data_IF_654380843713
#
_entry.id   IF_654380843713
#
_cell.length_a   1.000
_cell.length_b   1.000
_cell.length_c   1.000
_cell.angle_alpha   90.00
_cell.angle_beta   90.00
_cell.angle_gamma   90.00
#
_symmetry.space_group_name_H-M   'P 1'
#
loop_
_entity.id
_entity.type
_entity.pdbx_description
1 polymer ?
#
# COMPACT_ATOMS: atom_id res chain seq x y z
N UNK A 1 3.26 -11.35 16.32
CA UNK A 1 3.54 -10.01 16.07
C UNK A 1 2.02 -8.99 16.20
N UNK A 2 2.46 -8.15 17.07
CA UNK A 2 1.36 -7.24 17.72
C UNK A 2 1.14 -5.95 16.63
N UNK A 3 0.06 -5.18 17.41
CA UNK A 3 0.09 -3.77 16.59
C UNK A 3 0.77 -3.04 16.93
N UNK A 4 1.05 -2.20 15.65
CA UNK A 4 2.54 -1.07 15.51
C UNK A 4 3.61 -2.07 15.01
N UNK A 5 3.94 -3.46 14.84
CA UNK A 5 4.86 -4.37 14.54
C UNK A 5 5.67 -3.42 13.37
N UNK A 6 4.72 -2.98 12.18
CA UNK A 6 5.18 -2.73 10.71
C UNK A 6 5.21 -0.73 10.53
N UNK A 7 4.92 -0.81 11.89
CA UNK A 7 4.91 1.13 11.67
C UNK A 7 3.39 1.82 11.40
N UNK A 8 2.56 0.95 11.02
CA UNK A 8 1.24 0.95 10.81
C UNK A 8 0.92 1.91 11.85
N UNK A 9 -0.38 3.12 12.06
CA UNK A 9 -0.59 3.95 12.54
C UNK A 9 -2.58 3.37 13.15
N UNK A 10 -3.06 2.67 12.04
CA UNK A 10 -4.32 1.85 12.38
C UNK A 10 -4.13 0.30 12.03
N UNK A 11 -4.59 -0.58 13.11
CA UNK A 11 -4.74 -2.04 13.14
C UNK A 11 -6.20 -2.36 12.48
N UNK A 12 -6.57 -3.27 11.47
CA UNK A 12 -7.73 -3.32 11.04
C UNK A 12 -8.46 -4.86 11.28
N UNK A 13 -9.32 -4.96 11.57
CA UNK A 13 -9.30 -6.54 11.49
C UNK A 13 -10.42 -6.94 10.42
N UNK A 14 -10.51 -7.94 10.18
CA UNK A 14 -11.43 -9.00 8.83
C UNK A 14 -11.48 -8.16 7.56
N UNK A 15 -10.46 -7.56 7.21
CA UNK A 15 -10.12 -6.78 5.98
C UNK A 15 -8.72 -6.80 5.52
N UNK A 16 -8.24 -6.87 4.08
CA UNK A 16 -6.99 -7.71 3.81
C UNK A 16 -7.05 -6.70 2.47
N UNK A 17 -5.75 -6.20 1.73
CA UNK A 17 -5.09 -6.01 0.03
C UNK A 17 -6.50 -6.21 -0.69
N UNK A 18 -7.32 -7.44 -0.49
CA UNK A 18 -8.31 -8.05 -1.65
C UNK A 18 -9.40 -7.10 -1.11
N UNK A 19 -9.62 -6.69 -0.07
CA UNK A 19 -11.14 -6.35 0.40
C UNK A 19 -11.22 -4.79 0.28
N UNK A 20 -10.04 -3.83 -0.05
CA UNK A 20 -9.84 -2.50 -0.20
C UNK A 20 -9.35 -1.67 -1.42
N UNK A 21 -10.20 -1.16 -2.19
CA UNK A 21 -9.74 -0.48 -3.20
C UNK A 21 -8.98 0.55 -3.46
N UNK A 22 -8.37 1.25 -4.18
CA UNK A 22 -7.84 2.33 -4.53
C UNK A 22 -9.04 3.59 -4.85
N UNK A 23 -8.78 4.73 -4.11
CA UNK A 23 -9.75 5.95 -3.73
C UNK A 23 -11.14 5.51 -2.75
N UNK A 24 -11.02 4.12 -2.39
CA UNK A 24 -11.88 4.17 -1.60
C UNK A 24 -12.43 4.80 -0.52
N UNK A 25 -13.20 6.01 0.05
CA UNK A 25 -13.64 6.87 1.07
C UNK A 25 -14.32 6.19 2.20
N UNK A 26 -13.61 6.55 2.83
CA UNK A 26 -14.09 5.68 4.84
C UNK A 26 -14.02 6.73 5.77
N UNK A 27 -15.31 6.95 6.18
CA UNK A 27 -15.67 7.61 7.63
C UNK A 27 -14.99 6.62 8.97
N UNK A 28 -14.63 7.29 9.92
CA UNK A 28 -13.82 6.70 10.80
C UNK A 28 -13.83 7.77 12.16
N UNK A 29 -14.79 7.23 13.19
CA UNK A 29 -15.16 8.69 14.34
C UNK A 29 -15.63 9.97 13.70
N UNK A 30 -14.77 10.79 13.74
CA UNK A 30 -14.61 12.18 12.77
C UNK A 30 -14.63 12.72 11.51
N UNK A 31 -13.79 11.76 11.41
CA UNK A 31 -12.80 11.84 9.98
C UNK A 31 -12.82 11.39 9.05
N UNK A 32 -12.95 11.93 8.04
CA UNK A 32 -12.87 11.03 6.50
C UNK A 32 -11.74 11.07 5.75
N UNK A 33 -11.91 9.51 5.28
CA UNK A 33 -9.99 9.43 4.69
C UNK A 33 -10.16 8.66 3.69
N UNK A 34 -9.02 8.55 2.55
CA UNK A 34 -9.36 7.94 1.00
C UNK A 34 -8.02 7.31 0.98
N UNK A 35 -8.36 6.15 0.44
CA UNK A 35 -6.70 5.06 0.19
C UNK A 35 -6.55 5.41 -0.91
N UNK A 36 -5.12 6.17 -0.59
CA UNK A 36 -3.98 6.49 -1.60
C UNK A 36 -3.26 5.57 -2.18
N UNK A 37 -2.60 4.69 -2.13
CA UNK A 37 -1.49 3.90 -2.74
C UNK A 37 -1.41 2.75 -1.54
N UNK A 38 -1.19 1.54 -2.29
CA UNK A 38 -0.11 0.67 -1.24
C UNK A 38 0.70 0.97 -0.22
N UNK A 39 1.21 0.68 0.52
CA UNK A 39 2.54 0.84 1.02
C UNK A 39 3.97 0.10 0.47
N UNK A 40 4.70 0.89 0.75
CA UNK A 40 5.68 0.01 -0.28
C UNK A 40 6.76 -0.82 0.86
N UNK A 41 6.75 -2.12 0.45
CA UNK A 41 7.68 -2.15 1.85
C UNK A 41 9.48 -1.49 1.20
N UNK A 42 10.00 -1.88 2.68
CA UNK A 42 11.60 -1.60 2.80
C UNK A 42 11.95 -1.99 3.77
N UNK A 43 13.38 -1.43 3.60
CA UNK A 43 14.50 -2.21 4.18
C UNK A 43 14.08 -1.98 6.29
N UNK A 44 13.83 -1.29 6.73
CA UNK A 44 13.57 -0.37 8.25
C UNK A 44 12.74 -1.80 8.90
N UNK A 45 11.50 -2.62 8.32
CA UNK A 45 11.04 -3.64 9.44
C UNK A 45 12.00 -4.94 9.56
N UNK A 46 12.77 -5.33 7.91
CA UNK A 46 13.69 -5.81 8.30
C UNK A 46 14.91 -5.79 9.19
N UNK A 47 15.28 -4.61 9.66
CA UNK A 47 16.31 -4.55 10.43
C UNK A 47 15.52 -4.71 11.64
N UNK A 48 14.52 -3.88 11.67
CA UNK A 48 13.76 -4.16 13.36
C UNK A 48 13.60 -5.18 14.34
N UNK A 49 12.99 -6.12 13.02
CA UNK A 49 12.51 -7.95 13.41
C UNK A 49 14.22 -8.66 13.04
N UNK A 50 15.37 -8.19 12.89
CA UNK A 50 16.45 -8.98 12.60
C UNK A 50 16.22 -9.98 11.61
N UNK A 51 15.08 -9.96 10.57
CA UNK A 51 14.99 -10.89 9.44
C UNK A 51 15.56 -10.58 8.22
N UNK A 52 16.71 -10.59 7.76
CA UNK A 52 16.81 -9.70 6.50
C UNK A 52 15.60 -9.79 5.17
N UNK A 53 15.05 -11.09 4.99
CA UNK A 53 14.15 -11.07 3.79
C UNK A 53 13.46 -10.81 4.33
N UNK A 54 12.84 -9.89 5.30
CA UNK A 54 11.15 -10.04 5.33
C UNK A 54 10.73 -8.52 4.41
N UNK A 55 11.57 -7.35 4.16
CA UNK A 55 11.05 -6.87 3.51
C UNK A 55 10.83 -7.22 1.68
N UNK A 56 11.48 -8.18 1.29
CA UNK A 56 11.17 -9.00 0.33
C UNK A 56 10.20 -9.99 0.10
N UNK A 57 9.93 -10.69 1.37
CA UNK A 57 8.35 -11.54 1.34
C UNK A 57 7.52 -10.70 1.49
N UNK A 58 7.42 -9.69 2.32
CA UNK A 58 6.48 -8.56 2.15
C UNK A 58 5.67 -8.13 0.70
N UNK A 59 6.75 -8.08 -0.07
CA UNK A 59 6.70 -7.60 -1.20
C UNK A 59 6.08 -8.66 -2.41
N UNK A 60 6.69 -9.95 -2.07
CA UNK A 60 6.29 -11.45 -2.67
C UNK A 60 4.75 -11.67 -2.63
N UNK A 61 4.78 -11.86 -1.11
CA UNK A 61 2.83 -11.86 -0.50
C UNK A 61 2.08 -11.08 -0.88
N UNK A 62 2.62 -9.49 -0.89
CA UNK A 62 2.00 -8.51 -1.24
C UNK A 62 0.72 -8.21 0.04
N UNK A 63 1.42 -8.84 1.31
CA UNK A 63 0.99 -8.59 3.03
C UNK A 63 1.68 -6.77 3.01
N UNK A 64 1.19 -5.77 2.31
CA UNK A 64 1.80 -4.67 2.39
C UNK A 64 1.40 -3.47 3.13
N UNK A 65 -0.36 -3.65 3.72
CA UNK A 65 -1.04 -2.54 3.87
C UNK A 65 -0.88 -1.19 2.96
N UNK A 66 -1.72 -0.37 2.93
CA UNK A 66 -2.07 0.77 2.40
C UNK A 66 -1.73 2.02 3.12
N UNK A 67 -1.84 2.89 2.43
CA UNK A 67 -1.76 4.74 3.55
C UNK A 67 -3.48 5.39 3.04
N UNK A 68 -3.70 6.07 3.47
CA UNK A 68 -4.68 7.18 3.55
C UNK A 68 -4.49 8.44 3.27
N UNK A 69 -4.79 9.38 2.95
CA UNK A 69 -4.87 10.55 2.28
C UNK A 69 -6.39 10.93 3.41
N UNK A 70 -6.04 12.30 4.05
CA UNK A 70 -7.20 12.62 5.02
C UNK A 70 -7.83 13.67 3.75
N UNK A 71 -8.93 13.44 3.64
CA UNK A 71 -10.33 14.51 3.15
C UNK A 71 -10.81 15.58 3.85
N UNK A 72 -11.24 15.33 5.34
CA UNK A 72 -11.71 15.86 6.31
C UNK A 72 -10.90 15.69 7.56
N UNK A 73 -10.44 16.33 8.41
CA UNK A 73 -10.02 15.94 9.90
C UNK A 73 -11.00 16.07 10.91
N UNK A 74 -10.85 14.98 11.43
CA UNK A 74 -11.90 15.14 12.73
C UNK A 74 -11.32 14.42 14.05
N UNK A 75 -11.89 13.85 15.00
CA UNK A 75 -11.46 13.38 16.36
C UNK A 75 -11.47 11.94 15.89
N UNK A 76 -10.19 10.77 16.14
CA UNK A 76 -10.49 9.51 15.58
C UNK A 76 -10.04 8.99 17.00
N UNK A 77 -10.92 7.89 17.36
CA UNK A 77 -10.06 6.54 18.95
C UNK A 77 -10.30 5.07 18.84
N UNK A 78 -9.38 4.86 19.31
CA UNK A 78 -9.83 2.60 19.50
C UNK A 78 -10.76 2.60 19.23
N UNK A 79 -11.33 1.72 18.52
CA UNK A 79 -13.01 1.08 18.61
C UNK A 79 -13.56 1.26 17.72
N UNK A 80 -12.99 2.45 17.07
CA UNK A 80 -14.30 3.62 15.76
C UNK A 80 -14.22 2.43 14.69
N UNK A 81 -15.48 2.45 14.13
CA UNK A 81 -15.89 1.36 13.06
C UNK A 81 -15.14 2.23 11.79
N UNK A 82 -14.90 1.83 10.44
CA UNK A 82 -14.37 2.57 9.35
C UNK A 82 -15.50 1.49 8.13
N UNK A 83 -16.32 2.50 7.94
CA UNK A 83 -17.60 3.12 7.25
C UNK A 83 -17.11 3.57 5.76
N UNK A 84 -17.03 2.10 4.77
CA UNK A 84 -17.14 2.97 3.37
C UNK A 84 -18.14 3.62 3.16
N UNK A 85 -17.83 4.84 2.34
CA UNK A 85 -19.06 6.30 1.92
C UNK A 85 -18.90 5.71 0.35
N UNK A 86 -17.64 5.65 -0.28
CA UNK A 86 -17.80 5.48 -1.87
C UNK A 86 -16.63 4.66 -2.32
N UNK A 87 -17.03 3.99 -3.68
CA UNK A 87 -15.87 2.99 -3.90
C UNK A 87 -15.87 3.31 -5.57
N UNK A 88 -14.88 4.17 -5.94
CA UNK A 88 -14.77 4.54 -7.20
C UNK A 88 -14.19 3.83 -8.34
N UNK A 89 -13.01 3.20 -8.03
CA UNK A 89 -12.87 2.07 -8.54
C UNK A 89 -12.97 0.54 -7.96
N UNK A 90 -13.90 -0.18 -8.35
CA UNK A 90 -14.14 -1.02 -7.56
C UNK A 90 -13.34 -2.70 -7.72
N UNK A 91 -12.82 -2.56 -8.90
CA UNK A 91 -11.50 -3.50 -9.63
C UNK A 91 -10.31 -2.66 -9.30
N UNK A 92 -9.82 -1.77 -8.36
CA UNK A 92 -9.05 -1.47 -8.20
C UNK A 92 -8.00 -1.71 -6.43
N UNK A 93 -8.35 -3.07 -6.28
CA UNK A 93 -7.77 -3.57 -4.69
C UNK A 93 -6.24 -3.22 -4.67
N UNK A 94 -6.24 -3.15 -3.39
CA UNK A 94 -4.61 -2.70 -3.28
C UNK A 94 -3.77 -4.19 -3.50
N UNK A 95 -4.48 -5.26 -3.22
CA UNK A 95 -4.16 -6.57 -4.36
C UNK A 95 -3.65 -6.39 -5.32
N UNK A 96 -4.84 -6.05 -6.66
CA UNK A 96 -4.15 -5.45 -7.69
C UNK A 96 -3.28 -4.68 -7.68
N UNK A 97 -3.40 -3.49 -7.04
CA UNK A 97 -2.33 -2.85 -7.11
C UNK A 97 -0.93 -3.12 -7.00
N UNK A 98 -0.81 -3.68 -5.65
CA UNK A 98 0.68 -4.91 -5.63
C UNK A 98 0.88 -5.54 -6.75
N UNK A 99 -0.13 -6.15 -7.26
CA UNK A 99 0.24 -7.28 -8.43
C UNK A 99 0.58 -6.06 -9.04
N UNK A 100 0.03 -5.25 -10.00
CA UNK A 100 0.89 -4.05 -11.13
C UNK A 100 1.95 -3.94 -10.70
N UNK A 101 2.65 -3.93 -9.51
CA UNK A 101 3.48 -2.52 -9.18
C UNK A 101 4.63 -4.07 -9.19
N UNK A 102 4.74 -4.82 -8.55
CA UNK A 102 5.51 -6.02 -8.15
C UNK A 102 5.66 -7.29 -9.16
N UNK A 103 4.32 -7.93 -9.66
CA UNK A 103 4.40 -9.09 -10.27
C UNK A 103 4.60 -8.06 -11.73
N UNK A 104 5.18 -9.09 -12.65
CA UNK A 104 5.16 -9.02 -14.24
C UNK A 104 3.62 -8.81 -15.00
N UNK A 105 3.24 -7.89 -14.83
CA UNK A 105 2.03 -7.23 -15.22
C UNK A 105 1.89 -5.75 -16.02
N UNK A 106 2.39 -5.51 -17.41
CA UNK A 106 2.42 -4.05 -18.04
C UNK A 106 1.18 -3.50 -18.21
N UNK A 107 0.47 -4.90 -18.79
CA UNK A 107 -1.18 -3.85 -18.50
C UNK A 107 -1.83 -3.25 -17.77
N UNK A 108 -1.64 -4.43 -16.68
CA UNK A 108 -2.48 -4.10 -15.32
C UNK A 108 -1.59 -2.82 -14.88
N UNK A 109 -0.23 -2.31 -14.90
CA UNK A 109 0.42 -1.26 -14.85
C UNK A 109 0.04 -0.45 -15.64
N UNK A 110 -0.07 -0.67 -16.58
CA UNK A 110 -0.87 1.09 -17.78
C UNK A 110 -2.29 1.18 -17.56
N UNK A 111 -3.38 0.29 -16.95
CA UNK A 111 -4.43 0.68 -16.37
C UNK A 111 -4.61 1.41 -15.45
N UNK A 112 -3.74 0.92 -14.64
CA UNK A 112 -3.79 1.25 -13.05
C UNK A 112 -3.11 2.53 -12.92
N UNK A 113 -1.87 3.36 -13.82
CA UNK A 113 -1.09 4.22 -13.79
C UNK A 113 -2.52 5.37 -14.44
N UNK A 114 -3.65 5.26 -14.78
CA UNK A 114 -4.58 6.84 -15.35
C UNK A 114 -5.28 6.14 -13.72
N UNK A 115 -5.38 6.16 -12.58
CA UNK A 115 -6.07 6.37 -12.28
C UNK A 115 -5.61 7.66 -11.49
N UNK A 116 -6.53 8.60 -10.68
CA UNK A 116 -6.61 9.85 -10.60
C UNK A 116 -6.01 9.86 -9.15
N UNK A 117 -6.59 8.74 -8.50
CA UNK A 117 -6.73 8.65 -7.33
C UNK A 117 -5.56 8.02 -6.47
N UNK A 118 -4.49 7.23 -7.37
CA UNK A 118 -3.38 7.23 -6.67
C UNK A 118 -2.08 8.53 -6.14
N UNK A 119 -1.06 8.16 -5.94
CA UNK A 119 -0.03 9.64 -5.56
C UNK A 119 0.84 9.53 -6.97
N UNK A 120 1.15 11.00 -7.03
CA UNK A 120 1.76 10.79 -8.58
C UNK A 120 3.11 10.05 -8.83
N UNK A 121 3.89 9.72 -7.54
CA UNK A 121 5.30 8.92 -7.51
C UNK A 121 4.75 7.35 -8.17
N UNK A 122 3.30 6.93 -7.67
CA UNK A 122 2.89 5.46 -7.62
C UNK A 122 2.45 5.63 -9.16
N UNK A 123 1.56 6.40 -9.63
CA UNK A 123 1.43 6.50 -11.03
C UNK A 123 2.46 6.42 -12.12
N UNK A 124 3.93 7.26 -11.58
CA UNK A 124 5.10 7.28 -12.60
C UNK A 124 5.91 5.92 -12.55
N UNK A 125 5.44 5.51 -11.44
CA UNK A 125 6.37 4.35 -10.86
C UNK A 125 5.69 2.80 -11.96
N UNK A 126 4.39 3.16 -12.34
CA UNK A 126 3.54 2.27 -12.88
C UNK A 126 3.35 2.45 -14.46
N UNK A 127 4.02 3.85 -14.91
CA UNK A 127 3.65 4.27 -16.49
C UNK A 127 5.47 3.65 -17.03
N UNK A 128 6.50 3.32 -15.94
CA UNK A 128 7.84 3.09 -16.41
C UNK A 128 7.53 1.29 -16.24
N UNK A 129 6.49 0.92 -15.27
CA UNK A 129 6.55 -0.88 -15.32
C UNK A 129 5.67 -1.04 -16.82
N UNK A 130 4.73 -0.18 -17.04
CA UNK A 130 3.74 -0.52 -18.39
C UNK A 130 4.55 -0.93 -19.83
N UNK A 131 5.80 0.41 -19.75
CA UNK A 131 6.77 -0.08 -20.32
C UNK A 131 7.75 -0.77 -20.29
N UNK A 132 7.74 -1.94 -19.58
CA UNK A 132 8.83 -2.67 -19.38
C UNK A 132 10.40 -2.65 -18.22
N UNK A 133 9.89 -1.05 -17.96
CA UNK A 133 11.15 -0.59 -17.23
C UNK A 133 10.58 -0.45 -15.35
N UNK A 134 11.45 -1.13 -14.69
CA UNK A 134 10.72 -1.82 -13.49
C UNK A 134 12.17 -0.93 -12.60
N UNK A 135 13.13 -0.51 -12.86
CA UNK A 135 14.17 0.10 -12.08
C UNK A 135 14.92 -1.13 -11.10
N UNK A 136 15.82 -0.45 -10.28
CA UNK A 136 16.45 -1.52 -9.30
C UNK A 136 15.32 -1.35 -8.27
N UNK A 137 15.08 -2.49 -7.00
CA UNK A 137 14.42 -2.39 -6.09
C UNK A 137 15.20 -2.38 -4.83
N UNK A 138 16.40 -2.73 -5.42
CA UNK A 138 17.38 -3.49 -4.05
C UNK A 138 17.57 -2.40 -3.14
N UNK A 139 18.11 -0.98 -3.36
CA UNK A 139 18.17 0.30 -2.32
C UNK A 139 16.96 0.39 -1.46
N UNK A 140 15.71 -0.03 -1.80
CA UNK A 140 14.35 0.17 -1.06
C UNK A 140 14.37 -1.11 -0.02
N UNK A 141 14.51 -2.60 -0.94
CA UNK A 141 14.37 -3.72 -0.30
C UNK A 141 15.23 -4.25 0.86
N UNK A 142 16.37 -3.94 0.70
CA UNK A 142 17.76 -3.78 1.17
C UNK A 142 18.20 -2.99 1.76
N UNK A 143 18.81 -1.94 1.55
CA UNK A 143 19.10 -0.51 1.85
C UNK A 143 20.07 -0.75 2.27
N UNK A 144 20.81 -0.34 3.82
CA UNK A 144 21.98 -0.64 4.17
C UNK A 144 21.98 -2.01 4.82
N UNK A 145 20.90 -3.17 5.05
CA UNK A 145 20.94 -4.38 5.31
C UNK A 145 21.91 -5.41 4.73
N UNK A 146 22.20 -5.01 4.08
CA UNK A 146 23.83 -5.33 2.68
C UNK A 146 24.82 -5.98 3.14
N UNK A 147 24.80 -5.81 4.36
CA UNK A 147 26.29 -6.58 5.07
C UNK A 147 26.10 -6.09 6.69
N UNK A 148 26.05 -7.41 7.30
CA UNK A 148 26.08 -7.43 8.86
C UNK A 148 26.35 -8.95 8.72
#
# INVERSE_FOLDING_TARGET
MGPGAFGENWVLSHVTEADVCIGDVLRVGGARVQVSQPRQPCWKPARRWGQRDLSLLLQQTGRTGWYYRVLEEGPVQEGDAMALLERPFPTFTVAFANHAMHGHAPEDAALLAECPLLTPNWRDSLRRRAQGNRGDDRPRLVGPNSAD
#
